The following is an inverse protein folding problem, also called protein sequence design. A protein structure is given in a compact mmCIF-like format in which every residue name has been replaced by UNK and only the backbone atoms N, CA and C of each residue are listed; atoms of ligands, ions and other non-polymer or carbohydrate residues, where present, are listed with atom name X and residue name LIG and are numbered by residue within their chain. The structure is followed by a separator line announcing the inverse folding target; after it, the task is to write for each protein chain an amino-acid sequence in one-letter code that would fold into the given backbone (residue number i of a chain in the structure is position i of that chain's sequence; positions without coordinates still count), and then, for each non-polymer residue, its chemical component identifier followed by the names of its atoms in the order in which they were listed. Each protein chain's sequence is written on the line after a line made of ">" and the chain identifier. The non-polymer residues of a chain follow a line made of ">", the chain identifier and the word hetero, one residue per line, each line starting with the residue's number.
data_IF_022219540301
#
_entry.id   IF_022219540301
#
_cell.length_a   1.000
_cell.length_b   1.000
_cell.length_c   1.000
_cell.angle_alpha   90.00
_cell.angle_beta   90.00
_cell.angle_gamma   90.00
#
_symmetry.space_group_name_H-M   'P 1'
#
loop_
_entity.id
_entity.type
_entity.pdbx_description
1 polymer ?
#
# COMPACT_ATOMS: atom_id res chain seq x y z
N UNK A 1 -17.39 0.18 -16.70
CA UNK A 1 -15.79 0.21 -16.84
C UNK A 1 -15.07 -1.01 -16.12
N UNK A 2 -14.41 -1.47 -17.03
CA UNK A 2 -13.27 -1.92 -16.71
C UNK A 2 -11.94 -1.72 -15.83
N UNK A 3 -12.21 -2.35 -14.66
CA UNK A 3 -11.52 -2.16 -13.90
C UNK A 3 -9.97 -3.07 -14.18
N UNK A 4 -9.69 -2.78 -15.08
CA UNK A 4 -8.36 -3.66 -15.20
C UNK A 4 -7.07 -3.33 -14.78
N UNK A 5 -7.27 -4.44 -13.46
CA UNK A 5 -5.88 -4.36 -12.90
C UNK A 5 -4.26 -4.20 -13.23
N UNK A 6 -3.40 -3.57 -13.22
CA UNK A 6 -2.01 -2.99 -13.40
C UNK A 6 -1.10 -3.67 -13.07
N UNK A 7 -1.42 -4.04 -11.70
CA UNK A 7 -0.93 -4.68 -10.38
C UNK A 7 -1.11 -5.17 -9.25
N UNK A 8 -1.10 -6.37 -9.13
CA UNK A 8 -1.19 -6.70 -7.33
C UNK A 8 -0.69 -7.85 -6.87
N UNK A 9 0.20 -7.06 -5.49
CA UNK A 9 1.16 -7.81 -4.83
C UNK A 9 1.55 -7.52 -3.88
N UNK A 10 2.38 -8.04 -2.74
CA UNK A 10 2.60 -7.50 -1.53
C UNK A 10 3.84 -6.45 -1.87
N UNK A 11 3.82 -5.54 -1.31
CA UNK A 11 5.04 -4.48 -1.03
C UNK A 11 5.00 -3.94 0.56
N UNK A 12 6.34 -3.75 0.35
CA UNK A 12 6.47 -2.24 1.97
C UNK A 12 6.15 -1.48 1.71
N UNK A 13 4.98 -0.68 2.50
CA UNK A 13 4.56 1.02 2.49
C UNK A 13 5.74 1.52 3.53
N UNK A 14 6.34 2.40 3.61
CA UNK A 14 6.48 3.58 4.21
C UNK A 14 5.60 4.34 4.63
N UNK A 15 5.46 4.66 5.95
CA UNK A 15 4.76 5.37 6.40
C UNK A 15 4.95 6.84 6.45
N UNK A 16 3.98 7.82 6.06
CA UNK A 16 5.33 9.05 6.02
C UNK A 16 5.48 10.02 7.13
N UNK A 17 6.65 9.98 7.34
CA UNK A 17 7.79 10.39 8.66
C UNK A 17 6.97 12.23 9.14
N UNK A 18 6.06 12.41 9.73
CA UNK A 18 5.74 13.53 10.29
C UNK A 18 7.00 14.48 10.84
N UNK A 19 7.98 13.90 11.66
CA UNK A 19 8.70 14.86 11.88
C UNK A 19 10.23 14.09 11.30
N UNK A 20 11.18 14.78 11.33
CA UNK A 20 12.38 14.29 10.80
C UNK A 20 13.05 13.08 11.79
N UNK A 21 13.04 13.23 13.16
CA UNK A 21 13.84 13.07 14.60
C UNK A 21 12.73 11.32 14.56
N UNK A 22 11.55 11.15 13.81
CA UNK A 22 10.42 10.26 14.23
C UNK A 22 11.00 8.66 13.24
N UNK A 23 10.97 7.61 13.76
CA UNK A 23 11.29 6.46 13.27
C UNK A 23 10.86 6.47 11.95
N UNK A 24 11.45 5.61 10.96
CA UNK A 24 11.01 5.18 9.83
C UNK A 24 9.72 3.90 10.22
N UNK A 25 8.62 4.23 9.77
CA UNK A 25 7.76 3.00 10.04
C UNK A 25 7.22 2.43 8.67
N UNK A 26 7.79 0.69 8.54
CA UNK A 26 7.33 -0.04 7.47
C UNK A 26 6.42 -1.04 7.80
N UNK A 27 5.78 -1.11 6.77
CA UNK A 27 4.74 -2.20 6.95
C UNK A 27 4.42 -3.22 5.78
N UNK A 28 3.99 -4.11 5.78
CA UNK A 28 3.81 -5.02 4.24
C UNK A 28 2.40 -5.04 4.46
N UNK A 29 2.13 -4.56 2.94
CA UNK A 29 0.18 -4.53 2.57
C UNK A 29 0.69 -4.84 1.38
N UNK A 30 -1.11 -5.56 1.24
CA UNK A 30 -1.72 -5.84 -0.54
C UNK A 30 -2.06 -4.69 -1.13
N UNK A 31 -1.05 -4.36 -2.77
CA UNK A 31 -1.77 -3.19 -3.09
C UNK A 31 -2.03 -3.98 -4.36
N UNK A 32 -2.98 -3.06 -4.96
CA UNK A 32 -3.89 -2.88 -5.91
C UNK A 32 -3.33 -1.66 -7.24
N UNK A 33 -3.26 -1.52 -8.00
CA UNK A 33 -3.27 -0.54 -9.23
C UNK A 33 -4.08 -1.16 -10.11
N UNK A 34 -4.58 0.22 -10.44
CA UNK A 34 -5.92 0.74 -11.67
C UNK A 34 -5.27 1.47 -12.29
N UNK A 35 -6.05 1.80 -13.55
CA UNK A 35 -5.58 3.17 -14.47
C UNK A 35 -6.57 4.47 -13.81
N UNK A 36 -7.42 4.22 -12.47
CA UNK A 36 -7.80 5.22 -11.72
C UNK A 36 -7.54 5.44 -10.20
N UNK A 37 -6.81 4.32 -9.86
CA UNK A 37 -6.64 4.10 -8.55
C UNK A 37 -5.10 3.39 -7.82
N UNK A 38 -4.98 3.71 -6.85
CA UNK A 38 -4.04 3.06 -6.10
C UNK A 38 -4.20 2.58 -5.05
N UNK A 39 -4.83 1.32 -4.69
CA UNK A 39 -4.92 1.08 -2.79
C UNK A 39 -4.21 0.03 -2.44
N UNK A 40 -4.38 0.22 -1.07
CA UNK A 40 -3.56 -1.11 -0.59
C UNK A 40 -4.59 -1.80 0.86
N UNK A 41 -4.21 -2.82 1.03
CA UNK A 41 -5.35 -3.37 2.28
C UNK A 41 -4.43 -3.85 3.25
N UNK A 42 -4.81 -4.02 4.30
CA UNK A 42 -4.47 -4.85 5.52
C UNK A 42 -4.35 -5.68 5.47
N UNK A 43 -3.21 -7.19 5.43
CA UNK A 43 -3.34 -8.27 5.50
C UNK A 43 -3.94 -8.91 6.89
N UNK A 44 -5.26 -9.14 7.24
CA UNK A 44 -5.74 -9.33 8.77
C UNK A 44 -6.21 -10.71 8.78
N UNK A 45 -5.00 -11.60 9.09
CA UNK A 45 -5.40 -12.65 9.58
C UNK A 45 -6.49 -12.67 10.75
N UNK A 46 -7.32 -12.84 10.68
CA UNK A 46 -8.51 -12.46 11.77
C UNK A 46 -9.76 -13.58 11.53
#
# INVERSE_FOLDING_TARGET
>A
MNNFILLEEQLIKKSQQKRRTSPSNFKVRFFVLTKASLAYFEDRHG
#
